data_IF_609111636224
#
_entry.id   IF_609111636224
#
_cell.length_a   1.000
_cell.length_b   1.000
_cell.length_c   1.000
_cell.angle_alpha   90.00
_cell.angle_beta   90.00
_cell.angle_gamma   90.00
#
_symmetry.space_group_name_H-M   'P 1'
#
loop_
_entity.id
_entity.type
_entity.pdbx_description
1 polymer ?
#
# COMPACT_ATOMS: atom_id res chain seq x y z
N UNK A 1 25.66 -17.87 -16.38
CA UNK A 1 25.02 -17.32 -15.21
C UNK A 1 25.62 -17.40 -14.07
N UNK A 2 26.20 -15.96 -13.79
CA UNK A 2 27.43 -16.15 -12.73
C UNK A 2 26.64 -15.78 -11.33
N UNK A 3 26.47 -16.98 -10.34
CA UNK A 3 25.86 -16.35 -9.10
C UNK A 3 27.09 -16.12 -8.21
N UNK A 4 25.87 -14.64 -7.50
CA UNK A 4 26.99 -13.25 -6.93
C UNK A 4 26.66 -13.65 -5.30
N UNK A 5 27.31 -13.39 -4.66
CA UNK A 5 27.19 -13.48 -3.11
C UNK A 5 26.19 -12.40 -2.35
N UNK A 6 25.76 -13.03 -1.47
CA UNK A 6 24.53 -12.02 -0.80
C UNK A 6 25.51 -11.08 -0.13
N UNK A 7 24.53 -10.13 0.34
CA UNK A 7 25.28 -8.91 1.19
C UNK A 7 24.49 -9.12 3.10
N UNK A 8 25.20 -9.10 3.61
CA UNK A 8 25.10 -8.93 4.72
C UNK A 8 25.26 -7.85 5.63
N UNK A 9 25.08 -7.31 7.14
CA UNK A 9 25.03 -6.49 8.04
C UNK A 9 26.53 -6.55 8.05
N UNK A 10 27.31 -5.15 8.40
CA UNK A 10 28.59 -5.28 8.30
C UNK A 10 29.54 -5.16 6.60
N UNK A 11 28.83 -5.48 5.85
CA UNK A 11 29.57 -5.45 4.37
C UNK A 11 29.67 -4.08 4.31
N UNK A 12 30.72 -3.60 2.82
CA UNK A 12 31.70 -2.66 2.48
C UNK A 12 31.06 -2.71 1.08
N UNK A 13 31.18 -0.86 0.92
CA UNK A 13 31.18 -0.42 -0.33
C UNK A 13 32.06 0.47 -0.87
N UNK A 14 32.27 0.32 -1.96
CA UNK A 14 33.02 1.21 -3.17
C UNK A 14 32.92 2.74 -2.72
N UNK A 15 32.39 3.05 -1.84
CA UNK A 15 32.24 4.36 -1.65
C UNK A 15 33.34 4.60 0.02
N UNK A 16 33.51 3.18 0.57
CA UNK A 16 34.30 3.01 1.73
C UNK A 16 33.69 2.88 3.14
N UNK A 17 32.18 2.92 2.56
CA UNK A 17 30.31 2.95 3.50
C UNK A 17 30.57 1.09 4.03
N UNK A 18 29.77 1.10 5.23
CA UNK A 18 29.17 0.08 5.79
C UNK A 18 27.82 -0.41 5.89
N UNK A 19 27.29 -1.49 5.68
CA UNK A 19 25.78 -1.92 5.66
C UNK A 19 25.39 -2.17 7.13
N UNK A 20 24.29 -1.13 7.60
CA UNK A 20 23.69 -0.94 8.68
C UNK A 20 22.75 -2.11 9.12
N UNK A 21 21.81 -2.28 8.30
CA UNK A 21 20.79 -2.73 8.33
C UNK A 21 20.52 -4.24 7.34
N UNK A 22 19.75 -5.01 7.84
CA UNK A 22 19.63 -6.52 7.03
C UNK A 22 17.76 -7.03 7.66
N UNK A 23 17.69 -8.20 7.09
CA UNK A 23 16.48 -8.83 7.41
C UNK A 23 16.67 -9.63 9.31
N UNK A 24 15.80 -9.35 9.50
CA UNK A 24 15.66 -10.09 11.18
C UNK A 24 15.52 -11.66 11.00
N UNK A 25 15.27 -11.90 9.90
CA UNK A 25 14.55 -13.24 9.69
C UNK A 25 15.58 -14.14 8.72
N UNK A 26 16.38 -13.22 8.38
CA UNK A 26 17.76 -14.65 7.57
C UNK A 26 18.40 -14.01 7.69
N UNK A 27 19.68 -14.67 8.11
CA UNK A 27 21.10 -14.87 8.08
C UNK A 27 21.85 -15.29 7.65
N UNK A 28 23.19 -14.83 7.80
CA UNK A 28 24.33 -16.13 6.53
C UNK A 28 25.13 -15.90 7.38
N UNK A 29 25.59 -16.99 8.16
CA UNK A 29 26.60 -17.53 9.51
C UNK A 29 26.96 -16.59 10.27
N UNK A 30 25.64 -15.75 11.00
CA UNK A 30 25.10 -14.81 12.03
C UNK A 30 25.07 -13.74 11.36
N UNK A 31 25.08 -13.54 10.61
CA UNK A 31 24.87 -12.04 9.96
C UNK A 31 23.74 -11.58 9.47
N UNK A 32 22.96 -10.81 9.80
CA UNK A 32 21.54 -10.17 9.01
C UNK A 32 22.06 -10.07 7.72
N UNK A 33 21.19 -11.17 6.40
CA UNK A 33 21.26 -10.15 4.95
C UNK A 33 20.50 -9.03 4.79
N UNK A 34 21.30 -8.59 3.63
CA UNK A 34 20.70 -7.19 3.36
C UNK A 34 20.21 -7.26 2.51
N UNK A 35 19.17 -6.47 2.09
CA UNK A 35 18.18 -6.32 0.69
C UNK A 35 17.89 -5.36 0.52
N UNK A 36 16.84 -4.56 -0.69
CA UNK A 36 16.47 -3.67 -0.90
C UNK A 36 16.05 -3.02 0.25
N UNK A 37 16.34 -1.39 0.53
CA UNK A 37 15.69 -0.21 1.42
C UNK A 37 16.35 -0.36 2.17
N UNK A 38 17.35 -1.61 2.57
CA UNK A 38 18.19 -1.73 3.99
C UNK A 38 19.30 -0.43 3.92
N UNK A 39 19.74 0.50 4.93
CA UNK A 39 20.86 1.58 5.36
C UNK A 39 21.94 1.28 4.92
N UNK A 40 22.66 1.91 4.16
CA UNK A 40 24.29 2.15 3.89
C UNK A 40 24.48 3.55 4.62
N UNK A 41 25.48 3.17 5.85
CA UNK A 41 26.72 4.24 5.98
C UNK A 41 27.53 4.65 4.88
N UNK A 42 27.59 5.90 4.25
CA UNK A 42 28.68 5.94 3.29
C UNK A 42 29.43 7.63 3.72
N UNK A 43 30.30 7.52 3.75
CA UNK A 43 31.62 8.00 4.57
C UNK A 43 31.77 9.24 3.36
N UNK A 44 31.99 8.96 2.36
CA UNK A 44 31.91 9.47 1.17
C UNK A 44 30.80 10.78 0.51
N UNK A 45 29.72 10.33 0.73
CA UNK A 45 28.63 10.97 0.24
C UNK A 45 28.00 11.75 2.04
N UNK A 46 28.48 11.32 2.91
CA UNK A 46 29.01 12.05 4.65
C UNK A 46 26.91 11.75 4.67
N UNK A 47 26.28 10.62 4.59
CA UNK A 47 24.83 10.09 4.76
C UNK A 47 24.60 9.20 4.85
N UNK A 48 23.13 8.51 5.48
CA UNK A 48 22.72 7.02 4.95
C UNK A 48 21.64 7.00 4.05
N UNK A 49 22.17 6.02 3.12
CA UNK A 49 21.69 5.69 2.10
C UNK A 49 20.70 4.47 1.54
N UNK A 50 19.80 4.30 1.53
CA UNK A 50 19.48 3.04 0.94
C UNK A 50 19.83 2.37 0.25
N UNK A 51 19.93 0.78 0.07
CA UNK A 51 20.10 -0.32 -0.94
C UNK A 51 19.07 0.13 -2.03
N UNK A 52 19.58 0.51 -3.17
CA UNK A 52 18.27 0.48 -4.23
C UNK A 52 17.71 -0.95 -5.25
N UNK A 53 18.72 -1.82 -5.23
CA UNK A 53 18.78 -2.87 -5.98
C UNK A 53 18.43 -4.07 -5.37
N UNK A 54 17.63 -4.71 -6.02
CA UNK A 54 17.87 -6.21 -5.08
C UNK A 54 17.36 -7.38 -6.50
N UNK A 55 17.54 -8.71 -5.75
CA UNK A 55 17.51 -10.18 -6.98
C UNK A 55 15.92 -10.06 -7.37
N UNK A 56 15.52 -10.11 -8.10
CA UNK A 56 14.30 -10.59 -8.45
C UNK A 56 13.20 -11.80 -8.13
N UNK A 57 14.62 -12.91 -8.39
CA UNK A 57 14.53 -13.70 -7.71
C UNK A 57 14.48 -14.88 -6.33
N UNK A 58 14.84 -13.56 -5.49
CA UNK A 58 14.96 -14.24 -4.31
C UNK A 58 14.10 -13.22 -3.62
N UNK A 59 13.66 -13.48 -2.51
CA UNK A 59 12.81 -12.50 -1.69
C UNK A 59 12.54 -12.94 0.08
N UNK A 60 13.24 -12.48 0.34
CA UNK A 60 13.15 -12.21 2.20
C UNK A 60 11.81 -11.54 2.88
N UNK A 61 11.02 -11.76 3.09
CA UNK A 61 9.56 -11.32 3.06
C UNK A 61 9.30 -10.84 1.49
N UNK A 62 8.80 -9.51 2.14
CA UNK A 62 8.76 -8.54 1.02
C UNK A 62 9.28 -7.72 0.40
N UNK A 63 10.71 -8.05 0.69
CA UNK A 63 11.96 -7.60 0.09
C UNK A 63 12.93 -8.13 -0.52
N UNK A 64 13.59 -7.57 -1.67
CA UNK A 64 14.54 -9.09 -2.43
C UNK A 64 15.68 -8.46 -1.82
N UNK A 65 17.02 -9.57 -1.93
CA UNK A 65 17.53 -9.86 -1.50
C UNK A 65 18.78 -8.92 -2.49
N UNK A 66 19.64 -8.11 -1.90
CA UNK A 66 21.09 -7.52 -2.28
C UNK A 66 22.06 -8.33 -2.31
N UNK A 67 22.78 -8.64 -3.77
CA UNK A 67 23.68 -9.13 -4.02
C UNK A 67 24.87 -8.14 -4.59
N UNK A 68 26.31 -8.57 -4.21
CA UNK A 68 27.30 -7.87 -4.95
C UNK A 68 27.46 -6.90 -5.51
N UNK A 69 27.92 -6.17 -5.84
CA UNK A 69 27.79 -5.15 -7.10
C UNK A 69 26.50 -4.15 -7.49
N UNK A 70 25.11 -5.03 -6.68
CA UNK A 70 24.20 -3.92 -6.03
C UNK A 70 24.64 -2.27 -5.54
N UNK A 71 23.77 -1.38 -5.78
CA UNK A 71 24.08 -0.05 -5.95
C UNK A 71 23.10 0.40 -4.86
N UNK A 72 23.53 1.46 -4.18
CA UNK A 72 22.97 2.36 -2.83
C UNK A 72 22.37 3.42 -3.59
N UNK A 73 21.48 4.20 -3.23
CA UNK A 73 21.06 5.78 -3.44
C UNK A 73 22.06 6.35 -3.62
N UNK A 74 23.26 6.21 -3.41
CA UNK A 74 24.27 7.50 -3.30
C UNK A 74 25.27 6.87 -4.43
N UNK A 75 25.05 5.93 -5.32
CA UNK A 75 25.39 5.46 -6.30
C UNK A 75 27.01 4.31 -6.31
N UNK A 76 26.77 3.98 -4.43
CA UNK A 76 28.33 3.20 -4.16
C UNK A 76 27.45 1.87 -4.26
N UNK A 77 28.57 0.99 -5.02
CA UNK A 77 28.11 -0.35 -5.17
C UNK A 77 28.31 -1.27 -4.05
N UNK A 78 27.93 -2.67 -3.97
CA UNK A 78 27.93 -3.33 -2.57
C UNK A 78 29.05 -4.35 -2.57
N UNK A 79 29.63 -4.71 -1.42
CA UNK A 79 30.95 -5.82 -2.02
C UNK A 79 30.59 -6.52 -0.74
N UNK A 80 30.74 -7.91 -0.85
CA UNK A 80 30.41 -9.32 -0.15
C UNK A 80 31.63 -9.14 0.97
N UNK A 81 31.56 -9.61 2.19
CA UNK A 81 32.62 -9.97 3.20
C UNK A 81 32.74 -11.76 2.87
N UNK A 82 31.56 -12.42 2.10
CA UNK A 82 31.83 -13.75 2.07
C UNK A 82 31.34 -14.31 0.85
N UNK A 83 31.58 -15.48 0.36
CA UNK A 83 31.53 -16.16 -1.26
C UNK A 83 30.96 -17.13 -1.10
N UNK A 84 30.34 -17.87 -0.45
CA UNK A 84 29.57 -19.03 -0.12
C UNK A 84 28.15 -19.03 -0.23
N UNK A 85 27.40 -18.07 0.25
CA UNK A 85 26.08 -18.01 -0.01
C UNK A 85 25.81 -17.00 -1.32
N UNK A 86 25.35 -18.01 -2.30
CA UNK A 86 25.51 -17.25 -3.61
C UNK A 86 24.09 -17.10 -4.19
N UNK A 87 23.37 -16.28 -4.98
CA UNK A 87 22.18 -16.14 -5.89
C UNK A 87 22.73 -16.10 -7.33
N UNK A 88 21.99 -16.81 -8.06
CA UNK A 88 22.03 -16.42 -9.54
C UNK A 88 21.11 -15.34 -10.04
N UNK A 89 21.81 -14.37 -10.28
CA UNK A 89 20.99 -13.44 -10.94
C UNK A 89 20.26 -13.59 -12.47
N UNK A 90 19.32 -14.29 -12.62
CA UNK A 90 19.04 -14.79 -13.72
C UNK A 90 19.29 -13.49 -14.87
N UNK A 91 18.82 -14.18 -16.22
CA UNK A 91 19.48 -13.00 -17.43
C UNK A 91 18.83 -11.77 -16.90
N UNK A 92 19.80 -10.58 -16.80
CA UNK A 92 19.71 -9.28 -16.58
C UNK A 92 18.27 -8.68 -16.68
N UNK A 93 17.53 -8.43 -15.56
CA UNK A 93 16.62 -7.39 -15.08
C UNK A 93 17.05 -7.10 -13.79
N UNK A 94 18.41 -6.33 -13.88
CA UNK A 94 18.41 -6.04 -12.31
C UNK A 94 16.92 -4.88 -12.49
N UNK A 95 16.13 -5.21 -11.31
CA UNK A 95 15.20 -4.03 -11.13
C UNK A 95 15.94 -2.87 -10.67
N UNK A 96 16.13 -2.24 -11.11
CA UNK A 96 16.37 -0.58 -11.21
C UNK A 96 15.43 -0.15 -10.59
N UNK A 97 14.88 0.05 -9.23
CA UNK A 97 14.49 1.27 -8.37
C UNK A 97 14.28 2.69 -9.06
N UNK A 98 13.79 2.98 -10.21
CA UNK A 98 13.97 4.60 -10.58
C UNK A 98 13.56 4.25 -12.26
N UNK A 99 12.41 4.74 -12.28
CA UNK A 99 11.97 5.35 -14.07
C UNK A 99 12.19 3.73 -14.83
N UNK A 100 11.02 3.04 -15.10
CA UNK A 100 10.61 3.34 -16.97
C UNK A 100 9.42 2.52 -16.29
N UNK A 101 8.28 3.13 -15.66
CA UNK A 101 6.59 2.52 -15.51
C UNK A 101 5.56 2.27 -16.85
N UNK A 102 6.02 2.96 -18.08
CA UNK A 102 5.45 3.16 -19.25
C UNK A 102 4.72 2.11 -20.12
N UNK A 103 4.99 0.52 -19.62
CA UNK A 103 4.39 -0.20 -20.63
C UNK A 103 3.89 -1.46 -19.68
N UNK A 104 3.68 -1.52 -18.30
CA UNK A 104 3.54 -3.19 -17.87
C UNK A 104 2.00 -2.43 -17.10
N UNK A 105 1.18 -1.30 -17.43
CA UNK A 105 0.35 -0.77 -16.75
C UNK A 105 -0.87 -0.56 -17.88
N UNK A 106 -0.92 -0.67 -19.10
CA UNK A 106 -1.69 -0.77 -20.04
C UNK A 106 -2.16 -2.00 -20.18
N UNK A 107 -1.31 -3.62 -19.28
CA UNK A 107 -1.84 -5.22 -20.22
C UNK A 107 -3.04 -5.32 -18.95
N UNK A 108 -3.16 -4.80 -17.50
CA UNK A 108 -3.86 -4.87 -16.54
C UNK A 108 -5.12 -4.01 -16.43
N UNK A 109 -5.21 -3.52 -17.28
CA UNK A 109 -6.90 -2.82 -17.87
C UNK A 109 -7.66 -3.44 -18.74
N UNK A 110 -7.04 -4.34 -19.33
CA UNK A 110 -7.40 -4.72 -20.89
C UNK A 110 -8.33 -6.16 -20.66
N UNK A 111 -8.60 -6.53 -19.26
CA UNK A 111 -9.30 -8.03 -19.42
C UNK A 111 -10.19 -8.22 -19.30
N UNK A 112 -11.32 -7.06 -19.24
CA UNK A 112 -13.08 -6.75 -18.60
C UNK A 112 -13.50 -5.98 -19.42
N UNK A 113 -12.96 -4.95 -20.65
CA UNK A 113 -13.97 -4.16 -21.31
C UNK A 113 -13.77 -4.41 -22.68
N UNK A 114 -14.86 -4.89 -23.52
CA UNK A 114 -14.73 -5.14 -24.63
C UNK A 114 -14.51 -3.20 -25.47
N UNK A 115 -13.91 -3.72 -27.33
CA UNK A 115 -13.38 -2.32 -27.45
C UNK A 115 -13.87 -1.21 -27.05
N UNK A 116 -13.85 -0.32 -26.70
CA UNK A 116 -14.21 0.89 -26.85
C UNK A 116 -12.93 1.80 -27.63
N UNK A 117 -13.83 2.35 -29.04
CA UNK A 117 -13.23 2.81 -30.04
C UNK A 117 -12.88 4.50 -29.46
N UNK A 118 -11.73 5.17 -29.77
CA UNK A 118 -11.79 6.26 -29.44
C UNK A 118 -12.38 7.18 -29.93
N UNK A 119 -13.28 8.14 -29.19
CA UNK A 119 -13.84 9.15 -29.75
C UNK A 119 -12.95 10.37 -29.52
N UNK A 120 -12.53 10.25 -31.11
CA UNK A 120 -11.89 11.71 -31.37
C UNK A 120 -13.02 12.29 -31.55
N UNK A 121 -12.96 13.60 -30.16
CA UNK A 121 -13.77 15.20 -30.43
C UNK A 121 -13.26 15.75 -28.92
N UNK A 122 -12.34 16.39 -29.10
CA UNK A 122 -11.24 17.45 -28.38
C UNK A 122 -10.62 17.99 -28.39
N UNK A 123 -10.79 19.10 -28.61
CA UNK A 123 -9.92 20.20 -28.38
C UNK A 123 -8.77 20.11 -27.45
N UNK A 124 -7.76 19.71 -27.09
CA UNK A 124 -6.88 19.88 -26.29
C UNK A 124 -7.05 21.34 -25.85
N UNK A 125 -7.09 21.39 -24.22
CA UNK A 125 -7.10 22.02 -23.56
C UNK A 125 -5.79 22.72 -23.27
N UNK A 126 -4.89 22.99 -24.48
CA UNK A 126 -3.95 23.59 -24.55
C UNK A 126 -3.42 24.25 -23.36
N UNK A 127 -4.28 25.19 -22.73
CA UNK A 127 -4.11 26.16 -21.64
C UNK A 127 -4.31 26.59 -20.43
N UNK A 128 -4.57 25.42 -20.20
CA UNK A 128 -4.79 25.63 -18.84
C UNK A 128 -3.92 25.53 -17.98
N UNK A 129 -3.93 26.86 -17.21
CA UNK A 129 -2.64 27.03 -16.26
C UNK A 129 -2.54 26.82 -15.02
N UNK A 130 -3.49 26.31 -14.45
CA UNK A 130 -4.00 25.64 -12.95
C UNK A 130 -2.95 24.13 -12.51
N UNK A 131 -2.44 24.65 -11.56
CA UNK A 131 -1.31 23.42 -10.56
C UNK A 131 -2.12 22.43 -10.57
N UNK A 132 -1.19 21.41 -10.57
CA UNK A 132 -1.96 20.31 -10.22
C UNK A 132 -1.71 19.78 -8.96
N UNK A 133 -3.21 20.14 -7.94
CA UNK A 133 -2.63 20.09 -6.84
C UNK A 133 -2.90 19.10 -6.06
N UNK A 134 -3.46 17.91 -6.54
CA UNK A 134 -3.40 16.65 -6.74
C UNK A 134 -2.29 15.88 -6.20
N UNK A 135 -1.06 16.39 -7.26
CA UNK A 135 0.18 15.55 -6.77
C UNK A 135 1.22 15.34 -5.62
N UNK A 136 0.68 16.57 -4.54
CA UNK A 136 1.56 17.07 -3.28
C UNK A 136 0.78 15.78 -1.86
N UNK A 137 -0.79 16.46 -2.38
CA UNK A 137 -1.76 14.97 -1.56
C UNK A 137 -1.61 13.28 -2.20
N UNK A 138 -1.09 13.19 -3.54
CA UNK A 138 -0.77 11.83 -3.61
C UNK A 138 0.57 10.94 -3.13
N UNK A 139 1.85 12.50 -3.30
CA UNK A 139 2.88 11.78 -2.83
C UNK A 139 2.81 11.85 -0.96
N UNK A 140 1.78 12.25 -0.25
CA UNK A 140 1.53 12.02 1.22
C UNK A 140 0.84 10.85 1.19
N UNK A 141 -0.38 10.75 0.65
CA UNK A 141 -0.68 9.10 0.50
C UNK A 141 -0.34 8.18 0.19
N UNK A 142 0.55 8.41 -0.86
CA UNK A 142 1.37 7.01 -0.75
C UNK A 142 2.40 6.67 0.06
N UNK A 143 2.68 7.54 0.91
CA UNK A 143 3.92 7.57 1.88
C UNK A 143 3.19 6.58 2.58
N UNK A 144 1.81 7.37 3.45
CA UNK A 144 1.25 7.00 4.43
C UNK A 144 0.92 5.01 4.43
N UNK A 145 0.27 5.05 2.72
CA UNK A 145 0.30 3.61 2.07
C UNK A 145 1.16 2.48 2.16
N UNK A 146 2.53 3.02 1.99
CA UNK A 146 3.92 2.50 1.96
C UNK A 146 4.04 2.42 3.70
N UNK A 147 3.87 2.81 4.58
CA UNK A 147 4.33 3.40 5.81
C UNK A 147 3.75 2.47 6.67
N UNK A 148 2.44 2.79 6.67
CA UNK A 148 1.18 2.57 8.04
C UNK A 148 1.21 0.49 7.90
N UNK A 149 1.36 -0.36 6.99
CA UNK A 149 1.16 -1.84 7.44
C UNK A 149 2.71 -2.26 8.00
N UNK A 150 3.64 -1.64 7.52
CA UNK A 150 4.82 -1.88 8.23
C UNK A 150 5.18 -1.40 9.73
N UNK A 151 4.14 -0.30 10.24
CA UNK A 151 3.93 0.06 11.51
C UNK A 151 4.04 -0.48 12.31
N UNK A 152 4.40 -0.63 13.54
CA UNK A 152 4.47 -1.22 14.90
C UNK A 152 2.62 -1.81 14.95
N UNK A 153 1.96 -1.00 14.69
CA UNK A 153 0.41 -0.86 15.17
C UNK A 153 0.32 -1.74 14.06
N UNK A 154 0.91 -1.48 12.47
CA UNK A 154 0.27 -2.51 11.19
C UNK A 154 0.64 -3.77 11.71
N UNK A 155 1.91 -3.88 12.00
CA UNK A 155 2.19 -5.40 12.23
C UNK A 155 1.22 -6.06 13.48
N UNK A 156 1.21 -5.46 14.34
CA UNK A 156 0.12 -6.04 15.38
C UNK A 156 -0.82 -6.12 14.88
N UNK A 157 -1.53 -5.51 13.84
CA UNK A 157 -3.05 -6.01 12.96
C UNK A 157 -2.99 -7.57 12.00
N UNK A 158 -1.65 -7.42 12.04
CA UNK A 158 -1.77 -8.33 10.73
C UNK A 158 -1.65 -9.73 11.40
N UNK A 159 -0.52 -9.35 12.30
CA UNK A 159 -0.26 -10.85 13.09
C UNK A 159 -1.66 -11.13 14.14
N UNK A 160 -2.54 -10.49 14.30
CA UNK A 160 -4.12 -10.98 14.92
C UNK A 160 -4.82 -11.21 13.78
N UNK A 161 -4.92 -10.83 12.63
CA UNK A 161 -5.98 -11.35 11.64
C UNK A 161 -4.77 -12.59 11.12
N UNK A 162 -3.74 -12.96 11.18
CA UNK A 162 -3.25 -14.03 10.95
C UNK A 162 -3.10 -15.28 11.64
N UNK A 163 -3.89 -15.70 12.44
CA UNK A 163 -3.95 -16.33 13.28
C UNK A 163 -4.76 -17.67 12.95
N UNK A 164 -4.20 -18.70 12.64
CA UNK A 164 -4.45 -19.76 11.97
C UNK A 164 -4.98 -20.97 13.16
N UNK A 165 -6.13 -21.59 13.26
CA UNK A 165 -6.44 -22.24 14.18
C UNK A 165 -5.63 -23.73 13.63
N UNK A 166 -6.16 -24.10 12.47
CA UNK A 166 -5.43 -25.29 11.71
C UNK A 166 -4.02 -25.53 12.08
N UNK A 167 -2.85 -24.70 11.66
CA UNK A 167 -1.43 -24.05 11.91
C UNK A 167 -1.41 -24.62 13.36
N UNK A 168 -1.71 -24.37 14.36
CA UNK A 168 -1.59 -24.07 15.79
C UNK A 168 -2.55 -25.64 15.92
N UNK A 169 -3.43 -26.37 15.65
CA UNK A 169 -3.73 -27.34 16.00
C UNK A 169 -2.66 -28.47 15.61
N UNK A 170 -2.44 -28.45 14.10
CA UNK A 170 -1.15 -28.92 13.42
C UNK A 170 0.27 -28.92 14.52
N UNK A 171 0.58 -27.79 15.26
CA UNK A 171 1.84 -27.80 15.92
C UNK A 171 1.39 -28.33 16.91
N UNK A 172 0.32 -28.35 17.52
CA UNK A 172 0.02 -28.88 19.16
C UNK A 172 0.24 -30.14 19.00
N UNK A 173 -0.35 -30.97 17.96
CA UNK A 173 -0.32 -32.45 17.74
C UNK A 173 1.07 -33.13 17.52
N UNK A 174 2.13 -32.08 17.15
CA UNK A 174 3.71 -32.17 17.02
C UNK A 174 4.13 -32.50 18.43
N UNK A 175 3.76 -31.55 19.31
CA UNK A 175 4.49 -31.52 20.58
C UNK A 175 4.28 -33.29 21.23
N UNK A 176 5.38 -33.26 22.03
CA UNK A 176 5.67 -34.14 23.04
C UNK A 176 4.29 -35.13 24.03
N UNK A 177 4.19 -36.10 23.95
CA UNK A 177 2.65 -36.67 24.26
C UNK A 177 2.29 -36.17 26.20
N UNK A 178 3.87 -35.70 27.18
CA UNK A 178 3.62 -35.09 27.64
C UNK A 178 3.31 -34.09 28.35
N UNK A 179 3.46 -33.13 27.11
CA UNK A 179 2.72 -31.47 26.61
C UNK A 179 1.49 -31.51 26.37
N UNK A 180 0.76 -32.68 25.92
CA UNK A 180 -0.43 -32.76 25.56
C UNK A 180 -1.27 -33.45 26.44
N UNK A 181 -1.06 -33.39 27.90
CA UNK A 181 -1.91 -33.86 29.25
C UNK A 181 -2.91 -33.26 28.88
N UNK A 182 -4.01 -33.51 28.88
CA UNK A 182 -5.71 -32.64 29.55
C UNK A 182 -6.12 -32.68 28.00
N UNK A 183 -7.25 -31.70 28.14
CA UNK A 183 -8.36 -31.74 26.96
C UNK A 183 -7.19 -30.54 25.89
N UNK A 184 -7.42 -31.04 24.20
CA UNK A 184 -6.99 -29.95 23.54
C UNK A 184 -7.40 -28.38 23.79
N UNK A 185 -6.60 -27.17 23.94
CA UNK A 185 -6.86 -26.09 23.50
C UNK A 185 -8.25 -25.81 22.45
N UNK A 186 -9.22 -24.90 22.97
CA UNK A 186 -10.11 -24.50 21.97
C UNK A 186 -9.34 -23.43 21.11
N UNK A 187 -8.99 -24.02 19.65
CA UNK A 187 -7.64 -23.65 18.70
C UNK A 187 -8.94 -22.28 18.01
N UNK A 188 -10.32 -22.93 17.51
CA UNK A 188 -11.02 -21.71 16.91
C UNK A 188 -11.58 -20.80 17.47
N UNK A 189 -11.72 -20.72 18.88
CA UNK A 189 -12.35 -19.88 19.75
C UNK A 189 -11.14 -18.56 19.71
N UNK A 190 -9.90 -19.80 20.00
CA UNK A 190 -8.51 -18.65 20.10
C UNK A 190 -8.69 -17.88 18.98
N UNK A 191 -8.52 -18.65 17.91
CA UNK A 191 -7.94 -17.89 16.26
C UNK A 191 -9.52 -16.54 16.36
N UNK A 192 -11.06 -16.67 16.49
CA UNK A 192 -12.13 -15.63 16.65
C UNK A 192 -11.56 -15.03 17.63
N UNK A 193 -11.03 -14.87 18.77
CA UNK A 193 -10.64 -14.03 19.84
C UNK A 193 -9.43 -12.91 19.27
N UNK A 194 -8.22 -13.74 18.68
CA UNK A 194 -7.49 -12.93 17.93
C UNK A 194 -8.34 -11.91 16.94
N UNK A 195 -9.15 -12.55 16.17
CA UNK A 195 -9.74 -11.65 15.13
C UNK A 195 -10.86 -10.45 15.37
N UNK A 196 -11.26 -10.61 16.82
CA UNK A 196 -11.92 -9.64 17.45
C UNK A 196 -10.97 -8.08 17.69
N UNK A 197 -9.71 -8.79 18.09
CA UNK A 197 -8.81 -7.55 18.85
C UNK A 197 -8.04 -7.36 17.46
N UNK A 198 -8.12 -7.79 15.91
CA UNK A 198 -7.53 -7.30 15.04
C UNK A 198 -8.88 -5.99 14.95
N UNK A 199 -9.61 -6.46 14.76
CA UNK A 199 -10.90 -5.76 14.53
C UNK A 199 -10.90 -4.13 15.62
N UNK A 200 -10.48 -4.18 16.86
CA UNK A 200 -10.52 -3.63 17.79
C UNK A 200 -9.21 -2.90 17.52
N UNK A 201 -8.19 -3.24 17.23
CA UNK A 201 -6.57 -2.78 16.93
C UNK A 201 -6.82 -1.48 15.70
N UNK A 202 -7.57 -2.00 14.98
CA UNK A 202 -8.19 -1.73 13.09
C UNK A 202 -9.07 -0.24 13.38
N UNK A 203 -10.30 -0.37 14.65
CA UNK A 203 -11.16 1.04 14.39
C UNK A 203 -10.20 2.10 15.65
N UNK A 204 -9.19 1.69 16.20
CA UNK A 204 -8.19 2.20 17.25
C UNK A 204 -7.44 3.26 15.76
N UNK A 205 -7.13 2.68 14.58
CA UNK A 205 -6.33 3.57 13.83
C UNK A 205 -7.09 4.61 13.17
N UNK A 206 -8.44 3.83 12.46
CA UNK A 206 -9.14 4.29 11.47
C UNK A 206 -10.30 5.30 12.10
N UNK A 207 -10.81 5.04 13.09
CA UNK A 207 -11.96 5.40 13.29
C UNK A 207 -11.81 7.17 13.47
N UNK A 208 -12.64 7.98 13.17
CA UNK A 208 -12.65 9.24 13.30
C UNK A 208 -12.11 10.50 13.75
N UNK A 209 -11.00 11.00 13.95
CA UNK A 209 -10.18 11.86 14.45
C UNK A 209 -8.93 10.63 14.67
N UNK A 210 -8.70 9.64 14.15
CA UNK A 210 -7.86 8.64 14.71
C UNK A 210 -6.47 8.40 13.80
N UNK A 211 -5.18 8.18 14.11
CA UNK A 211 -3.89 8.59 13.42
C UNK A 211 -4.31 8.02 11.65
N UNK A 212 -4.95 7.05 11.06
CA UNK A 212 -5.34 6.54 9.93
C UNK A 212 -6.27 7.28 9.56
N UNK A 213 -7.15 8.06 9.85
CA UNK A 213 -8.28 8.77 9.64
C UNK A 213 -7.50 10.42 8.91
N UNK A 214 -7.25 10.03 7.53
CA UNK A 214 -6.51 11.66 6.75
C UNK A 214 -7.53 12.64 6.49
N UNK A 215 -9.14 12.22 6.76
CA UNK A 215 -10.22 13.38 6.08
C UNK A 215 -10.09 14.34 7.00
N UNK A 216 -9.65 14.77 8.17
CA UNK A 216 -9.53 16.01 9.06
C UNK A 216 -8.29 16.36 8.05
N UNK A 217 -6.84 15.69 8.49
CA UNK A 217 -6.13 16.70 8.05
C UNK A 217 -6.00 16.71 6.60
N UNK A 218 -6.10 16.04 5.77
CA UNK A 218 -6.26 16.64 3.99
C UNK A 218 -7.11 17.72 4.32
N UNK A 219 -8.22 18.03 4.61
CA UNK A 219 -8.54 19.28 4.79
C UNK A 219 -7.98 20.46 4.82
N UNK A 220 -7.27 20.70 6.09
CA UNK A 220 -6.80 21.44 6.57
C UNK A 220 -5.19 21.87 6.33
N UNK A 221 -4.24 20.68 5.66
CA UNK A 221 -2.71 20.75 5.41
C UNK A 221 -2.83 21.00 3.46
N UNK A 222 -3.90 20.45 3.01
CA UNK A 222 -4.45 20.00 1.41
C UNK A 222 -5.75 21.27 1.35
N UNK A 223 -5.91 22.41 1.17
CA UNK A 223 -7.28 23.09 0.94
C UNK A 223 -7.70 23.35 -0.68
N UNK A 224 -6.82 22.71 -1.44
CA UNK A 224 -7.27 22.61 -2.34
C UNK A 224 -7.62 23.63 -2.90
N UNK A 225 -8.33 23.86 -4.20
CA UNK A 225 -8.55 24.84 -5.29
C UNK A 225 -9.38 25.76 -4.51
N UNK A 226 -9.01 26.91 -3.85
CA UNK A 226 -9.59 28.29 -3.50
C UNK A 226 -10.80 27.49 -2.32
N UNK A 227 -10.57 26.36 -1.31
CA UNK A 227 -11.10 26.35 -0.52
C UNK A 227 -12.00 25.09 -0.49
N UNK A 228 -12.38 25.16 -1.82
CA UNK A 228 -13.28 23.17 -2.53
C UNK A 228 -12.75 22.37 -2.05
N UNK A 229 -12.11 22.25 -1.65
CA UNK A 229 -11.61 20.39 -1.12
C UNK A 229 -11.48 19.37 -2.24
N UNK A 230 -11.59 20.72 -3.80
CA UNK A 230 -11.04 19.86 -4.82
C UNK A 230 -9.88 19.54 -5.47
N UNK A 231 -9.08 19.01 -5.77
CA UNK A 231 -7.54 18.95 -6.17
C UNK A 231 -7.21 18.66 -7.64
N UNK A 232 -6.78 19.06 -8.04
CA UNK A 232 -6.98 19.12 -9.88
C UNK A 232 -5.70 17.73 -10.18
N UNK A 233 -5.93 17.08 -11.21
CA UNK A 233 -4.67 16.41 -11.59
C UNK A 233 -5.34 16.29 -13.20
N UNK A 234 -4.68 16.09 -13.88
CA UNK A 234 -4.88 16.92 -15.55
C UNK A 234 -6.32 17.17 -15.95
N UNK A 235 -6.81 16.90 -16.82
CA UNK A 235 -8.36 17.67 -16.91
C UNK A 235 -9.57 17.55 -15.72
N UNK A 236 -9.14 16.57 -14.85
CA UNK A 236 -9.94 16.52 -13.97
C UNK A 236 -9.93 16.86 -12.44
N UNK A 237 -10.92 17.27 -11.45
CA UNK A 237 -10.82 17.50 -10.33
C UNK A 237 -11.28 16.67 -9.41
N UNK A 238 -10.84 16.09 -8.55
CA UNK A 238 -10.76 14.86 -7.31
C UNK A 238 -11.41 15.81 -5.98
N UNK A 239 -12.20 14.99 -5.64
CA UNK A 239 -12.98 15.28 -4.17
C UNK A 239 -11.49 14.87 -2.83
N UNK A 240 -11.46 15.42 -2.07
CA UNK A 240 -10.31 15.00 -1.10
C UNK A 240 -10.66 13.86 -0.28
N UNK A 241 -11.84 13.08 0.11
CA UNK A 241 -12.11 11.94 0.86
C UNK A 241 -11.67 10.47 0.02
N UNK A 242 -11.78 10.68 -1.16
CA UNK A 242 -11.45 9.75 -2.23
C UNK A 242 -10.31 9.26 -1.24
N UNK A 243 -9.13 9.71 -1.32
CA UNK A 243 -7.86 9.65 -0.15
C UNK A 243 -7.40 8.80 0.41
N UNK A 244 -8.39 9.22 1.18
CA UNK A 244 -8.43 9.02 2.63
C UNK A 244 -8.93 7.13 2.27
N UNK A 245 -9.92 7.39 1.81
CA UNK A 245 -10.92 5.99 1.50
C UNK A 245 -10.19 4.98 0.48
N UNK A 246 -9.10 5.28 -0.25
CA UNK A 246 -8.65 4.37 -1.16
C UNK A 246 -7.26 3.99 -0.12
N UNK A 247 -6.90 4.66 0.99
CA UNK A 247 -5.55 4.24 2.14
C UNK A 247 -6.57 3.20 2.69
N UNK A 248 -7.58 3.86 3.14
CA UNK A 248 -8.13 2.66 4.24
C UNK A 248 -8.40 1.09 3.34
N UNK A 249 -8.72 1.39 2.36
CA UNK A 249 -9.16 -0.03 1.50
C UNK A 249 -7.60 -0.16 0.99
N UNK A 250 -6.49 0.26 0.96
CA UNK A 250 -4.77 -0.81 0.74
C UNK A 250 -4.31 -1.27 1.68
N UNK A 251 -4.51 -0.32 2.98
CA UNK A 251 -3.86 -0.67 4.11
C UNK A 251 -4.62 -1.95 4.66
N UNK A 252 -5.66 -1.88 4.60
CA UNK A 252 -6.35 -2.79 5.46
C UNK A 252 -6.54 -4.27 5.02
N UNK A 253 -6.16 -4.27 3.71
CA UNK A 253 -5.87 -5.63 2.85
C UNK A 253 -4.35 -6.13 3.18
N UNK A 254 -3.59 -4.94 3.29
CA UNK A 254 -1.95 -4.96 3.90
C UNK A 254 -1.75 -5.80 5.16
N UNK A 255 -2.67 -4.97 6.34
CA UNK A 255 -2.53 -5.92 7.38
C UNK A 255 -3.57 -7.18 7.49
N UNK A 256 -4.33 -7.62 6.51
CA UNK A 256 -4.88 -8.88 6.55
C UNK A 256 -6.26 -8.91 6.95
N UNK A 257 -6.96 -7.77 6.55
CA UNK A 257 -7.97 -7.72 6.06
C UNK A 257 -8.74 -8.27 5.04
N UNK A 258 -9.90 -9.07 4.29
CA UNK A 258 -10.48 -8.94 3.42
C UNK A 258 -11.39 -7.86 2.40
N UNK A 259 -11.52 -7.66 1.20
CA UNK A 259 -12.30 -6.91 0.83
C UNK A 259 -13.98 -6.62 1.58
N UNK A 260 -14.15 -7.92 1.57
CA UNK A 260 -15.40 -7.48 2.14
C UNK A 260 -15.77 -7.02 3.60
N UNK A 261 -14.98 -7.72 4.85
CA UNK A 261 -14.71 -7.08 5.79
C UNK A 261 -14.50 -5.25 6.26
N UNK A 262 -13.82 -5.16 4.70
CA UNK A 262 -13.48 -3.39 5.10
C UNK A 262 -14.69 -2.51 4.03
N UNK A 263 -15.07 -3.11 3.09
CA UNK A 263 -16.79 -2.48 2.73
C UNK A 263 -17.48 -2.58 3.37
N UNK A 264 -17.86 -3.89 4.83
CA UNK A 264 -19.31 -4.08 5.19
C UNK A 264 -18.59 -3.25 6.88
N UNK A 265 -17.79 -3.20 6.92
CA UNK A 265 -17.02 -2.04 8.04
C UNK A 265 -16.94 -0.39 8.03
N UNK A 266 -17.29 0.27 6.92
CA UNK A 266 -17.09 1.35 6.63
C UNK A 266 -18.89 1.18 6.29
N UNK A 267 -19.33 1.08 6.07
CA UNK A 267 -21.05 0.58 5.88
C UNK A 267 -21.43 0.95 6.79
N UNK A 268 -21.28 -0.53 8.01
CA UNK A 268 -21.50 -0.08 9.79
C UNK A 268 -21.00 1.21 10.09
N UNK A 269 -19.94 1.97 9.94
CA UNK A 269 -19.28 3.19 10.58
C UNK A 269 -20.14 4.30 9.93
N UNK A 270 -20.69 4.34 8.60
CA UNK A 270 -21.65 4.78 7.57
C UNK A 270 -23.38 4.99 8.88
N UNK A 271 -23.71 4.21 9.06
CA UNK A 271 -25.12 3.36 9.63
C UNK A 271 -24.49 4.22 10.53
N UNK A 272 -23.76 4.22 11.67
CA UNK A 272 -23.54 4.57 13.21
C UNK A 272 -23.60 5.81 13.42
N UNK A 273 -23.11 6.78 12.05
CA UNK A 273 -23.14 8.33 12.01
C UNK A 273 -24.08 8.84 11.68
N UNK A 274 -25.03 8.13 10.93
CA UNK A 274 -26.24 8.80 10.30
C UNK A 274 -27.23 8.23 11.36
N UNK A 275 -26.87 7.60 11.78
CA UNK A 275 -28.25 7.31 13.61
C UNK A 275 -27.55 8.46 15.14
N UNK A 276 -26.33 8.52 14.72
CA UNK A 276 -25.78 9.38 16.05
C UNK A 276 -26.21 10.47 15.19
N UNK A 277 -26.20 10.97 14.19
CA UNK A 277 -26.73 12.42 13.86
C UNK A 277 -28.27 12.88 13.49
N UNK A 278 -28.93 11.95 13.99
CA UNK A 278 -30.62 11.23 13.58
C UNK A 278 -30.93 11.48 12.10
N UNK A 279 -30.12 11.25 10.96
CA UNK A 279 -29.95 11.26 9.75
C UNK A 279 -30.79 10.14 9.00
N UNK A 280 -31.56 9.84 8.00
CA UNK A 280 -32.45 8.71 7.55
C UNK A 280 -30.63 7.75 7.26
N UNK A 281 -31.25 6.38 7.54
CA UNK A 281 -30.40 5.73 6.93
C UNK A 281 -30.18 5.76 5.49
N UNK A 282 -29.03 5.74 4.90
CA UNK A 282 -28.33 5.49 3.79
C UNK A 282 -28.75 3.82 3.13
N UNK A 283 -29.29 3.90 1.88
CA UNK A 283 -29.59 2.45 1.16
C UNK A 283 -28.95 2.74 -0.34
N UNK A 284 -27.78 2.56 -0.36
CA UNK A 284 -26.98 2.41 -2.03
C UNK A 284 -27.29 0.81 -2.69
N UNK A 285 -28.07 0.28 -3.47
CA UNK A 285 -27.99 -1.26 -3.75
C UNK A 285 -27.59 -1.49 -4.90
N UNK A 286 -26.08 -0.47 -5.09
CA UNK A 286 -25.00 -0.31 -5.81
C UNK A 286 -24.05 -0.98 -5.47
N UNK A 287 -23.75 -0.96 -3.64
CA UNK A 287 -22.77 -1.35 -2.79
C UNK A 287 -22.91 -2.99 -2.95
N UNK A 288 -23.99 -3.77 -2.91
CA UNK A 288 -24.13 -4.83 -2.56
C UNK A 288 -25.02 -4.75 -1.41
N UNK A 289 -25.30 -6.02 -0.57
CA UNK A 289 -26.34 -5.82 0.49
C UNK A 289 -26.19 -5.33 1.31
N UNK A 290 -26.78 -5.18 2.54
CA UNK A 290 -26.48 -4.47 3.45
C UNK A 290 -25.34 -5.63 4.63
N UNK A 291 -24.19 -4.73 5.24
CA UNK A 291 -24.05 -3.48 5.54
C UNK A 291 -23.82 -2.76 4.32
N UNK A 292 -22.82 -3.23 3.33
CA UNK A 292 -22.23 -2.15 2.46
C UNK A 292 -23.09 -1.45 1.55
N UNK A 293 -24.27 -1.62 1.58
CA UNK A 293 -25.43 -0.64 0.98
C UNK A 293 -25.39 0.48 1.62
N UNK A 294 -25.17 1.22 3.12
CA UNK A 294 -25.01 2.10 4.17
C UNK A 294 -23.85 3.11 3.61
N UNK A 295 -23.18 2.69 2.98
CA UNK A 295 -21.92 3.64 2.80
C UNK A 295 -22.34 4.52 1.54
N UNK A 296 -21.33 5.63 1.40
CA UNK A 296 -21.98 6.38 0.40
C UNK A 296 -21.32 6.13 -0.77
N UNK A 297 -21.56 5.98 -1.92
CA UNK A 297 -20.90 5.05 -3.31
C UNK A 297 -19.43 5.72 -3.89
N UNK A 298 -19.12 6.89 -4.04
CA UNK A 298 -17.77 7.26 -4.08
C UNK A 298 -16.66 7.35 -2.87
N UNK A 299 -17.41 6.54 -1.82
CA UNK A 299 -16.63 6.20 -0.76
C UNK A 299 -16.38 4.53 -1.09
N UNK A 300 -17.89 3.57 -1.30
CA UNK A 300 -17.54 2.67 -1.22
C UNK A 300 -16.76 2.38 -2.75
N UNK A 301 -16.91 3.00 -3.59
CA UNK A 301 -16.05 2.54 -5.01
C UNK A 301 -14.60 2.81 -4.81
N UNK A 302 -14.08 4.19 -3.81
CA UNK A 302 -12.51 4.22 -3.48
C UNK A 302 -12.05 3.28 -2.54
N UNK A 303 -12.79 2.41 -1.68
CA UNK A 303 -12.23 1.94 -0.30
C UNK A 303 -12.29 0.48 -1.75
N UNK A 304 -12.79 0.09 -2.23
CA UNK A 304 -12.66 -1.22 -3.23
C UNK A 304 -11.06 -0.94 -4.28
N UNK A 305 -11.19 0.61 -4.73
CA UNK A 305 -10.13 0.71 -5.48
C UNK A 305 -8.81 0.63 -4.91
N UNK A 306 -8.68 0.68 -3.60
CA UNK A 306 -7.71 0.65 -2.33
C UNK A 306 -7.10 -0.76 -2.29
N UNK A 307 -8.05 -1.68 -2.07
CA UNK A 307 -7.98 -3.18 -2.04
C UNK A 307 -7.36 -3.65 -3.11
N UNK A 308 -8.19 -3.79 -4.64
CA UNK A 308 -7.60 -3.74 -5.69
C UNK A 308 -6.17 -3.33 -6.13
N UNK A 309 -5.97 -2.16 -5.48
CA UNK A 309 -4.13 -1.73 -6.10
C UNK A 309 -3.36 -2.11 -5.18
N UNK A 310 -3.70 -2.75 -3.76
CA UNK A 310 -2.83 -3.48 -2.77
C UNK A 310 -2.71 -4.97 -3.27
N UNK A 311 -3.67 -5.53 -4.11
CA UNK A 311 -3.99 -6.66 -4.90
C UNK A 311 -2.73 -7.11 -6.17
N UNK A 312 -2.66 -5.85 -6.56
CA UNK A 312 -1.63 -5.65 -8.08
C UNK A 312 -0.64 -4.89 -7.80
N UNK A 313 -0.11 -3.95 -6.70
CA UNK A 313 0.95 -3.47 -6.43
C UNK A 313 1.22 -3.42 -4.85
N UNK A 314 1.74 -4.04 -4.76
CA UNK A 314 2.72 -3.94 -3.19
C UNK A 314 3.36 -2.30 -2.78
N UNK A 315 2.94 -2.60 -1.23
CA UNK A 315 3.86 -0.80 -0.77
C UNK A 315 4.91 -0.84 -1.14
N UNK A 316 6.27 -1.42 -1.78
CA UNK A 316 7.37 -1.56 -1.64
C UNK A 316 7.43 -1.21 -3.14
N UNK A 317 6.75 -1.43 -4.24
CA UNK A 317 6.42 -1.43 -5.87
C UNK A 317 4.98 0.21 -5.79
N UNK A 318 4.65 0.75 -5.05
CA UNK A 318 3.32 1.98 -5.04
C UNK A 318 4.35 2.96 -5.60
N UNK A 319 3.84 3.55 -6.86
CA UNK A 319 4.65 5.49 -6.92
C UNK A 319 3.51 6.27 -6.44
N UNK A 320 3.68 7.63 -6.66
CA UNK A 320 2.51 8.39 -7.25
C UNK A 320 2.40 8.41 -8.49
N UNK A 321 2.57 8.37 -9.29
CA UNK A 321 2.16 7.55 -10.77
C UNK A 321 1.21 6.87 -10.80
N UNK A 322 1.56 5.53 -10.02
CA UNK A 322 0.35 4.38 -10.08
C UNK A 322 -0.98 5.02 -9.84
N UNK A 323 -0.40 5.59 -8.60
CA UNK A 323 -1.45 6.13 -7.77
C UNK A 323 -2.46 7.41 -8.55
N UNK A 324 -1.96 7.99 -8.69
CA UNK A 324 -2.24 8.78 -10.14
C UNK A 324 -2.91 8.59 -11.26
N UNK A 325 -2.35 7.88 -12.07
CA UNK A 325 -2.77 6.80 -13.50
C UNK A 325 -4.59 6.32 -12.61
N UNK A 326 -4.15 5.29 -11.86
CA UNK A 326 -5.08 4.98 -11.41
C UNK A 326 -6.68 5.30 -11.28
N UNK A 327 -6.39 6.66 -10.53
CA UNK A 327 -7.54 7.53 -9.90
C UNK A 327 -8.15 8.22 -11.54
N UNK A 328 -7.05 8.79 -12.30
CA UNK A 328 -7.59 8.85 -13.38
C UNK A 328 -7.93 8.24 -14.48
N UNK A 329 -8.00 6.81 -14.42
CA UNK A 329 -8.60 5.48 -15.06
C UNK A 329 -10.30 5.50 -14.76
N UNK A 330 -10.64 6.35 -13.30
CA UNK A 330 -11.85 6.09 -12.83
C UNK A 330 -12.71 7.20 -13.83
N UNK A 331 -13.97 6.50 -14.25
CA UNK A 331 -14.93 7.23 -14.96
C UNK A 331 -15.31 8.45 -14.13
N UNK A 332 -15.97 9.39 -15.03
CA UNK A 332 -16.61 10.54 -14.11
C UNK A 332 -18.04 10.61 -14.30
N UNK A 333 -18.65 10.34 -13.23
CA UNK A 333 -18.74 10.75 -12.04
C UNK A 333 -17.99 10.84 -10.82
N UNK A 334 -17.50 9.44 -11.00
CA UNK A 334 -17.38 8.29 -9.54
C UNK A 334 -18.07 8.89 -8.35
N UNK A 335 -19.52 7.82 -8.43
CA UNK A 335 -20.48 8.17 -7.74
C UNK A 335 -21.83 8.29 -8.29
N UNK A 336 -22.62 8.71 -8.10
CA UNK A 336 -24.01 8.74 -8.73
C UNK A 336 -24.59 10.30 -8.27
N UNK A 337 -25.30 10.43 -8.66
CA UNK A 337 -26.14 12.09 -8.50
C UNK A 337 -25.65 12.95 -7.99
N UNK A 338 -25.75 13.79 -6.95
CA UNK A 338 -25.08 14.81 -6.00
C UNK A 338 -24.13 13.96 -5.53
N UNK A 339 -23.71 13.09 -5.42
CA UNK A 339 -22.55 12.16 -4.54
C UNK A 339 -21.45 11.81 -5.46
N UNK A 340 -20.85 12.73 -6.08
CA UNK A 340 -19.59 12.87 -6.81
C UNK A 340 -18.37 12.95 -6.17
N UNK A 341 -17.01 12.60 -6.93
CA UNK A 341 -15.75 12.58 -6.60
C UNK A 341 -14.76 12.80 -7.99
N UNK A 342 -15.50 12.68 -8.71
CA UNK A 342 -14.95 13.40 -10.11
C UNK A 342 -15.30 14.22 -10.81
N UNK A 343 -14.62 15.24 -11.14
CA UNK A 343 -15.88 16.29 -11.97
C UNK A 343 -14.22 16.91 -12.90
N UNK A 344 -14.79 17.37 -14.21
CA UNK A 344 -14.02 17.90 -15.31
C UNK A 344 -13.74 19.25 -14.46
N UNK A 345 -12.20 19.73 -14.79
CA UNK A 345 -11.91 20.56 -14.48
C UNK A 345 -12.19 21.91 -15.19
N UNK A 346 -12.61 23.30 -14.38
CA UNK A 346 -12.92 23.87 -14.96
C UNK A 346 -11.52 25.35 -15.53
N UNK A 347 -11.01 25.33 -16.17
CA UNK A 347 -9.73 25.70 -16.57
C UNK A 347 -10.27 27.68 -16.64
N UNK A 348 -11.12 27.94 -16.51
CA UNK A 348 -11.76 29.61 -16.73
C UNK A 348 -12.05 30.35 -15.44
N UNK A 349 -12.21 29.08 -13.94
CA UNK A 349 -12.18 29.83 -13.12
C UNK A 349 -10.88 30.38 -12.86
N UNK A 350 -11.25 31.90 -12.02
CA UNK A 350 -9.86 32.36 -11.19
C UNK A 350 -8.74 31.40 -10.78
N UNK A 351 -7.71 31.78 -10.77
CA UNK A 351 -6.57 31.30 -10.00
C UNK A 351 -6.59 31.49 -8.77
#
# INVERSE_FOLDING_TARGET
>A
MTARPIIRVGDKTTHGGTVLEGFSSYDIDGLAAAGLGHKVDCPKCKGVFPIIEGVPSFAVGDSLVAIEGMKTACGAALIASQGFARVDSGPSEITRGFNDGSDRTMRLLSDGAGPVQPHASGLRRADCRHTDTAVPLAQYMVREMKTNPLSIEGRKILAANSADSEARRAEWQQWPWYLRLGAPPDFDAAAAGQKVAAYGLWAERVAPGRPWDHKQLLRERFPGEIHTRWHKYGDHDYFYDIWSNIHYGYVGVAVGFSTAELINGAGIAQALVDWRRGDPQQNHPENGPWPASADDVPDHMSIKLGTELYEQVKPHALTVGILLELIAAVPVPWGKGKDRAKRLHDCRAPL
#
